data_IF_408470060333
#
_entry.id   IF_408470060333
#
_cell.length_a   1.000
_cell.length_b   1.000
_cell.length_c   1.000
_cell.angle_alpha   90.00
_cell.angle_beta   90.00
_cell.angle_gamma   90.00
#
_symmetry.space_group_name_H-M   'P 1'
#
loop_
_entity.id
_entity.type
_entity.pdbx_description
1 polymer ?
#
# COMPACT_ATOMS: atom_id res chain seq x y z
N UNK A 1 25.59 -28.05 -20.05
CA UNK A 1 26.44 -27.36 -19.75
C UNK A 1 25.74 -26.40 -18.92
N UNK A 2 25.56 -26.55 -17.44
CA UNK A 2 25.15 -25.55 -15.96
C UNK A 2 25.35 -24.10 -17.04
N UNK A 3 24.60 -23.57 -16.61
CA UNK A 3 24.92 -21.83 -16.48
C UNK A 3 24.13 -21.51 -15.09
N UNK A 4 25.34 -21.45 -13.97
CA UNK A 4 25.12 -20.77 -12.68
C UNK A 4 24.03 -19.45 -12.93
N UNK A 5 22.53 -19.72 -12.27
CA UNK A 5 22.01 -18.10 -12.11
C UNK A 5 22.71 -17.70 -11.14
N UNK A 6 23.83 -16.94 -11.38
CA UNK A 6 24.28 -15.72 -10.15
C UNK A 6 22.83 -15.17 -9.75
N UNK A 7 22.17 -15.43 -8.70
CA UNK A 7 21.29 -14.46 -7.77
C UNK A 7 22.12 -13.32 -7.46
N UNK A 8 21.28 -12.35 -7.41
CA UNK A 8 21.95 -11.14 -6.90
C UNK A 8 22.18 -11.35 -5.39
N UNK A 9 23.13 -11.43 -4.89
CA UNK A 9 23.02 -10.85 -3.29
C UNK A 9 22.70 -9.44 -2.90
N UNK A 10 21.98 -8.92 -3.27
CA UNK A 10 21.97 -7.81 -3.19
C UNK A 10 20.34 -7.23 -1.91
N UNK A 11 20.33 -7.09 -1.09
CA UNK A 11 19.33 -7.04 0.12
C UNK A 11 17.91 -6.78 -0.70
N UNK A 12 17.01 -7.79 -0.78
CA UNK A 12 15.92 -7.53 -1.69
C UNK A 12 14.87 -5.77 -1.28
N UNK A 13 14.37 -5.83 -2.00
CA UNK A 13 13.47 -4.46 -2.37
C UNK A 13 12.19 -4.73 -1.51
N UNK A 14 12.18 -4.56 -0.43
CA UNK A 14 10.43 -4.20 0.20
C UNK A 14 9.57 -3.87 0.55
N UNK A 15 8.42 -4.08 -0.13
CA UNK A 15 6.96 -3.40 -0.22
C UNK A 15 6.09 -4.13 0.40
N UNK A 16 5.60 -3.14 1.46
CA UNK A 16 4.31 -2.90 2.12
C UNK A 16 2.93 -2.93 1.04
N UNK A 17 2.06 -4.09 0.92
CA UNK A 17 1.06 -3.84 0.43
C UNK A 17 -0.40 -3.49 1.60
N UNK A 18 -1.18 -3.16 1.09
CA UNK A 18 -2.67 -3.02 1.96
C UNK A 18 -3.48 -2.46 1.38
N UNK A 19 -4.89 -3.49 1.62
CA UNK A 19 -5.98 -3.61 0.93
C UNK A 19 -7.31 -3.02 1.76
N UNK A 20 -8.28 -2.08 0.61
CA UNK A 20 -8.90 -1.84 2.02
C UNK A 20 -10.46 -2.32 2.54
N UNK A 21 -11.26 -1.99 3.53
CA UNK A 21 -12.31 -2.79 3.76
C UNK A 21 -13.48 -2.78 3.21
N UNK A 22 -14.52 -3.77 3.46
CA UNK A 22 -15.14 -3.95 2.59
C UNK A 22 -16.70 -2.61 2.73
N UNK A 23 -16.77 -2.21 4.09
CA UNK A 23 -17.20 -0.96 4.16
C UNK A 23 -18.39 -0.88 3.75
N UNK A 24 -19.36 -1.99 3.94
CA UNK A 24 -21.01 -2.11 3.32
C UNK A 24 -20.91 -2.71 1.61
N UNK A 25 -20.11 -3.11 1.06
CA UNK A 25 -19.85 -4.14 0.12
C UNK A 25 -19.74 -5.42 0.53
N UNK A 26 -20.11 -6.55 -0.39
CA UNK A 26 -20.08 -7.52 -0.55
C UNK A 26 -18.67 -8.26 -0.12
N UNK A 27 -17.74 -7.37 -1.18
CA UNK A 27 -16.42 -7.16 -1.27
C UNK A 27 -15.55 -6.01 -1.38
N UNK A 28 -14.51 -5.94 -0.85
CA UNK A 28 -13.61 -5.23 -1.66
C UNK A 28 -12.27 -5.80 -2.74
N UNK A 29 -12.16 -4.70 -3.76
CA UNK A 29 -11.65 -5.30 -4.95
C UNK A 29 -9.99 -4.98 -4.90
N UNK A 30 -9.61 -4.28 -3.39
CA UNK A 30 -8.44 -3.88 -3.32
C UNK A 30 -8.00 -5.01 -2.41
N UNK A 31 -8.85 -5.40 -1.40
CA UNK A 31 -8.08 -6.93 -0.50
C UNK A 31 -8.37 -7.92 -1.46
N UNK A 32 -9.42 -8.50 -2.12
CA UNK A 32 -8.95 -9.41 -3.14
C UNK A 32 -7.62 -9.30 -3.69
N UNK A 33 -7.17 -8.24 -4.63
CA UNK A 33 -6.06 -7.65 -5.13
C UNK A 33 -4.78 -8.42 -4.58
N UNK A 34 -4.78 -7.34 -3.17
CA UNK A 34 -3.85 -8.04 -2.34
C UNK A 34 -3.70 -9.29 -1.96
N UNK A 35 -4.49 -10.11 -1.99
CA UNK A 35 -4.21 -11.26 -1.15
C UNK A 35 -3.61 -12.32 -2.58
N UNK A 36 -3.68 -11.67 -3.81
CA UNK A 36 -3.59 -12.37 -4.99
C UNK A 36 -2.25 -12.29 -5.10
N UNK A 37 -1.47 -10.88 -4.82
CA UNK A 37 -0.32 -10.58 -5.16
C UNK A 37 0.87 -12.30 -4.91
N UNK A 38 1.45 -12.32 -5.65
CA UNK A 38 3.12 -12.95 -5.59
C UNK A 38 3.46 -12.36 -4.38
N UNK A 39 4.28 -13.21 -3.48
CA UNK A 39 5.00 -13.09 -2.29
C UNK A 39 6.30 -12.50 -2.93
N UNK A 40 6.66 -12.64 -3.55
CA UNK A 40 8.08 -12.05 -4.41
C UNK A 40 7.82 -11.97 -6.24
N UNK A 41 8.95 -11.38 -6.39
CA UNK A 41 8.94 -10.53 -7.69
C UNK A 41 10.33 -10.58 -8.40
N UNK A 42 10.94 -11.39 -9.20
CA UNK A 42 12.37 -11.80 -10.03
C UNK A 42 12.90 -11.22 -11.09
N UNK A 43 13.52 -10.63 -11.12
CA UNK A 43 13.94 -10.07 -12.16
C UNK A 43 15.87 -10.56 -12.34
N UNK A 44 15.93 -9.80 -13.75
CA UNK A 44 17.01 -10.62 -14.29
C UNK A 44 17.91 -9.65 -13.81
N UNK A 45 18.95 -9.96 -13.42
CA UNK A 45 20.34 -8.75 -12.66
C UNK A 45 19.92 -7.75 -11.96
N UNK A 46 18.05 -8.19 -11.00
CA UNK A 46 18.24 -6.82 -10.33
C UNK A 46 17.80 -7.46 -9.25
N UNK A 47 17.83 -6.80 -7.77
CA UNK A 47 17.17 -7.34 -7.11
C UNK A 47 15.67 -8.08 -6.37
N UNK A 48 15.55 -8.98 -6.06
CA UNK A 48 14.34 -9.73 -5.65
C UNK A 48 13.35 -8.26 -5.16
N UNK A 49 12.09 -8.09 -5.44
CA UNK A 49 11.23 -7.43 -4.89
C UNK A 49 10.33 -8.55 -3.85
N UNK A 50 10.55 -8.21 -2.50
CA UNK A 50 9.74 -9.00 -1.63
C UNK A 50 8.26 -8.42 -1.25
N UNK A 51 7.40 -8.84 -1.68
CA UNK A 51 5.88 -7.98 -0.95
C UNK A 51 5.25 -8.41 0.50
N UNK A 52 5.36 -8.35 1.18
CA UNK A 52 4.84 -8.33 2.50
C UNK A 52 3.17 -7.38 2.95
N UNK A 53 2.07 -8.78 2.81
CA UNK A 53 1.11 -8.09 2.19
C UNK A 53 -0.01 -7.91 4.06
N UNK A 54 -0.57 -6.68 4.35
CA UNK A 54 -0.91 -6.62 5.72
C UNK A 54 -2.00 -7.58 5.50
N UNK A 55 -2.03 -8.40 7.24
CA UNK A 55 -2.57 -9.16 7.59
C UNK A 55 -4.35 -8.63 7.71
N UNK A 56 -4.72 -7.86 7.69
CA UNK A 56 -5.77 -7.14 8.16
C UNK A 56 -6.16 -5.95 6.97
N UNK A 57 -7.22 -6.02 7.00
CA UNK A 57 -8.04 -4.58 5.81
C UNK A 57 -8.05 -3.48 6.57
N UNK A 58 -7.51 -2.24 6.07
CA UNK A 58 -7.37 -1.19 5.55
C UNK A 58 -8.86 -0.60 5.94
N UNK A 59 -9.15 -0.73 7.62
CA UNK A 59 -11.06 -0.16 8.18
C UNK A 59 -11.25 1.35 7.68
N UNK A 60 -12.42 2.13 7.38
CA UNK A 60 -12.91 2.85 6.57
C UNK A 60 -13.18 4.00 7.88
N UNK A 61 -12.63 3.31 8.96
CA UNK A 61 -12.41 4.26 10.59
C UNK A 61 -11.19 5.08 10.54
N UNK A 62 -10.69 5.83 10.95
CA UNK A 62 -9.69 7.02 10.86
C UNK A 62 -8.86 6.61 11.91
N UNK A 63 -8.78 5.65 13.59
CA UNK A 63 -8.32 6.00 14.41
C UNK A 63 -7.71 4.15 13.96
N UNK A 64 -8.61 2.68 13.58
CA UNK A 64 -8.06 1.95 13.09
C UNK A 64 -7.09 1.85 12.06
N UNK A 65 -7.57 2.96 11.25
CA UNK A 65 -6.44 2.41 9.96
C UNK A 65 -5.29 3.52 10.49
N UNK A 66 -5.33 4.36 11.20
CA UNK A 66 -3.55 5.00 11.05
C UNK A 66 -3.01 4.29 12.30
N UNK A 67 -3.24 3.60 13.76
CA UNK A 67 -2.76 2.01 14.07
C UNK A 67 -2.15 1.16 12.84
N UNK A 68 -3.04 0.80 12.48
CA UNK A 68 -2.28 -0.31 11.41
C UNK A 68 -1.18 0.22 10.14
N UNK A 69 -1.18 1.54 10.15
CA UNK A 69 -0.72 2.18 8.68
C UNK A 69 0.97 2.50 9.84
N UNK A 70 0.91 2.76 10.81
CA UNK A 70 1.76 3.64 12.07
C UNK A 70 2.54 1.67 12.35
N UNK A 71 1.91 0.91 12.70
CA UNK A 71 2.70 -0.24 13.07
C UNK A 71 3.25 -0.68 11.79
N UNK A 72 2.61 -0.88 10.25
CA UNK A 72 2.94 -1.67 9.14
C UNK A 72 4.84 -0.34 8.52
N UNK A 73 4.89 0.50 8.97
CA UNK A 73 5.65 1.39 9.08
C UNK A 73 6.75 1.36 9.82
N UNK A 74 6.52 1.06 11.00
CA UNK A 74 7.22 0.72 12.87
C UNK A 74 8.13 -1.09 12.36
N UNK A 75 7.55 -1.33 11.40
CA UNK A 75 8.01 -2.77 10.93
C UNK A 75 7.70 -3.75 11.60
N UNK A 76 6.24 -3.83 12.11
CA UNK A 76 5.92 -5.07 13.30
C UNK A 76 5.44 -6.29 12.35
N UNK A 77 6.17 -7.18 12.40
CA UNK A 77 5.94 -8.41 11.29
C UNK A 77 4.76 -8.60 11.84
N UNK A 78 4.30 -8.89 13.26
CA UNK A 78 3.00 -9.42 13.18
C UNK A 78 1.38 -9.00 12.86
N UNK A 79 1.37 -7.99 11.24
CA UNK A 79 0.59 -7.27 10.50
C UNK A 79 0.86 -7.61 9.44
N UNK A 80 1.94 -8.46 9.26
CA UNK A 80 2.38 -8.70 7.93
C UNK A 80 2.11 -10.63 7.70
N UNK A 81 1.16 -10.92 6.71
CA UNK A 81 1.05 -12.53 6.50
C UNK A 81 2.64 -12.58 6.24
N UNK A 82 3.70 -13.08 7.13
CA UNK A 82 5.06 -14.05 6.64
C UNK A 82 4.67 -15.32 6.37
N UNK A 83 5.32 -15.52 4.41
CA UNK A 83 5.28 -16.67 4.53
C UNK A 83 6.88 -17.60 4.51
N UNK A 84 7.55 -16.46 5.09
CA UNK A 84 9.32 -17.25 5.39
C UNK A 84 9.90 -16.21 6.68
N UNK A 85 9.98 -16.71 7.69
CA UNK A 85 11.27 -16.69 9.00
C UNK A 85 12.41 -15.34 8.46
N UNK A 86 12.07 -14.46 7.65
CA UNK A 86 13.71 -13.54 7.90
C UNK A 86 13.55 -12.75 8.40
N UNK A 87 14.67 -13.39 9.58
CA UNK A 87 15.10 -12.45 10.83
C UNK A 87 16.16 -11.21 10.65
N UNK A 88 16.35 -11.23 9.38
CA UNK A 88 16.67 -10.01 9.02
C UNK A 88 16.11 -9.62 8.31
N UNK A 89 16.48 -7.67 8.99
CA UNK A 89 15.63 -6.55 9.04
C UNK A 89 15.10 -6.14 8.19
N UNK A 90 13.53 -6.54 7.85
CA UNK A 90 12.74 -6.21 6.62
C UNK A 90 12.39 -4.51 6.48
N UNK A 91 13.37 -3.79 6.25
CA UNK A 91 12.77 -2.49 5.88
C UNK A 91 12.03 -2.39 5.26
N UNK A 92 10.98 -1.96 5.28
CA UNK A 92 9.87 -1.53 4.41
C UNK A 92 10.43 -0.11 3.33
N UNK A 93 10.59 -0.83 2.08
CA UNK A 93 10.97 1.03 1.64
C UNK A 93 10.11 1.40 0.47
N UNK A 94 8.78 0.77 0.62
CA UNK A 94 7.52 1.31 -0.51
C UNK A 94 6.39 0.61 0.19
N UNK A 95 5.10 1.79 0.51
CA UNK A 95 4.41 0.98 1.09
C UNK A 95 3.25 1.58 -0.27
N UNK A 96 2.53 0.43 -0.58
CA UNK A 96 1.74 0.29 -1.43
C UNK A 96 -0.28 0.41 -0.68
N UNK A 97 -0.74 1.05 -1.09
CA UNK A 97 -2.50 1.09 -0.33
C UNK A 97 -3.33 1.28 -1.47
N UNK A 98 -4.18 0.29 -1.13
CA UNK A 98 -5.10 0.17 -2.37
C UNK A 98 -6.61 0.42 -1.95
N UNK A 99 -7.67 1.24 -2.45
CA UNK A 99 -8.73 1.71 -2.29
C UNK A 99 -9.40 1.20 -2.92
N UNK A 100 -10.96 1.14 -3.41
CA UNK A 100 -11.92 0.32 -4.16
C UNK A 100 -12.82 2.14 -3.99
N UNK A 101 -13.23 2.34 -5.50
CA UNK A 101 -13.55 3.00 -6.27
C UNK A 101 -14.60 2.69 -7.07
N UNK A 102 -16.14 3.25 -6.33
CA UNK A 102 -17.39 2.43 -6.94
C UNK A 102 -17.51 3.02 -8.44
N UNK A 103 -17.15 4.51 -8.48
CA UNK A 103 -17.69 5.21 -9.95
C UNK A 103 -17.03 5.33 -11.18
N UNK A 104 -15.94 4.90 -10.65
CA UNK A 104 -14.95 4.74 -12.07
C UNK A 104 -14.13 3.50 -12.07
N UNK A 105 -14.50 2.96 -13.64
CA UNK A 105 -14.59 1.76 -14.13
C UNK A 105 -12.82 1.38 -14.47
N UNK A 106 -11.71 2.71 -14.40
CA UNK A 106 -10.17 2.58 -14.45
C UNK A 106 -9.22 2.46 -13.77
N UNK A 107 -8.38 1.74 -13.05
CA UNK A 107 -7.33 2.31 -11.90
C UNK A 107 -6.64 3.55 -11.89
N UNK A 108 -7.03 3.84 -10.62
CA UNK A 108 -6.33 5.40 -10.33
C UNK A 108 -5.46 5.83 -9.26
N UNK A 109 -4.47 6.48 -10.07
CA UNK A 109 -2.99 6.62 -8.88
C UNK A 109 -3.29 7.91 -8.22
N UNK A 110 -3.75 8.24 -6.78
CA UNK A 110 -3.24 9.05 -6.40
C UNK A 110 -2.15 10.03 -7.04
N UNK A 111 -1.89 11.07 -6.66
CA UNK A 111 -0.75 11.89 -6.95
C UNK A 111 -0.33 13.05 -6.59
N UNK A 112 -1.23 12.90 -5.53
CA UNK A 112 -0.80 14.02 -3.74
C UNK A 112 -1.61 13.52 -2.82
N UNK A 113 -1.41 13.34 -1.70
CA UNK A 113 -2.26 13.45 -0.28
C UNK A 113 -2.23 15.05 0.11
N UNK A 114 -3.78 15.46 0.49
CA UNK A 114 -3.82 16.71 0.82
C UNK A 114 -3.71 16.42 2.87
N UNK A 115 -2.56 17.86 3.53
CA UNK A 115 -2.71 17.65 5.40
C UNK A 115 -4.07 17.90 5.43
N UNK A 116 -4.82 18.68 5.05
CA UNK A 116 -6.34 18.29 5.48
C UNK A 116 -6.97 17.40 5.75
N UNK A 117 -6.19 16.13 5.00
CA UNK A 117 -7.20 14.80 4.90
C UNK A 117 -8.63 14.87 5.09
N UNK A 118 -8.83 13.83 4.68
CA UNK A 118 -10.58 13.31 4.28
C UNK A 118 -11.34 14.17 5.57
N UNK A 119 -12.18 14.92 5.45
CA UNK A 119 -12.73 15.87 6.23
C UNK A 119 -14.73 15.17 6.46
N UNK A 120 -14.72 14.21 6.03
CA UNK A 120 -16.04 13.34 5.63
C UNK A 120 -15.96 12.42 7.12
N UNK A 121 -17.50 12.31 7.52
CA UNK A 121 -17.50 11.18 8.09
C UNK A 121 -17.24 9.56 7.50
N UNK A 122 -16.92 9.13 8.58
CA UNK A 122 -16.35 7.81 8.13
C UNK A 122 -17.68 6.93 8.18
N UNK A 123 -17.19 5.29 8.58
CA UNK A 123 -18.24 3.94 8.40
C UNK A 123 -18.87 4.04 9.64
N UNK A 124 -18.92 5.05 10.96
CA UNK A 124 -19.90 4.67 11.85
C UNK A 124 -20.19 6.46 11.72
N UNK A 125 -20.13 7.13 11.12
CA UNK A 125 -20.75 8.84 10.59
C UNK A 125 -19.53 9.55 11.91
N UNK A 126 -18.40 9.32 11.99
CA UNK A 126 -17.45 9.92 13.09
C UNK A 126 -16.39 10.86 12.22
N UNK A 127 -16.55 12.01 12.15
CA UNK A 127 -15.75 13.04 12.07
C UNK A 127 -14.27 12.92 12.39
N UNK A 128 -13.46 13.05 11.49
CA UNK A 128 -11.95 13.43 12.37
C UNK A 128 -12.08 14.04 13.79
N UNK A 129 -11.08 13.30 14.51
CA UNK A 129 -10.94 14.09 16.22
C UNK A 129 -9.72 14.89 16.08
N UNK A 130 -9.33 15.55 16.92
CA UNK A 130 -7.88 16.31 17.80
C UNK A 130 -7.03 15.10 17.20
N UNK A 131 -7.44 13.84 18.33
CA UNK A 131 -6.52 12.49 18.42
C UNK A 131 -6.52 11.96 16.84
N UNK A 132 -7.34 12.29 15.99
CA UNK A 132 -6.99 12.05 14.40
C UNK A 132 -6.18 12.57 13.95
N UNK A 133 -5.36 13.26 14.71
CA UNK A 133 -4.17 13.99 13.37
C UNK A 133 -2.37 13.80 14.68
N UNK A 134 -1.57 13.44 14.45
CA UNK A 134 -0.20 13.14 14.71
C UNK A 134 0.03 14.34 15.62
N UNK A 135 0.15 14.37 17.18
CA UNK A 135 0.67 15.93 17.36
C UNK A 135 -0.01 17.21 16.71
N UNK A 136 -0.94 17.06 18.03
CA UNK A 136 -1.65 18.22 18.39
C UNK A 136 -2.28 19.16 17.60
N UNK A 137 -3.01 18.75 16.05
CA UNK A 137 -3.26 19.29 15.59
C UNK A 137 -3.38 18.87 13.89
N UNK A 138 -3.80 19.68 13.14
CA UNK A 138 -3.88 19.73 11.38
C UNK A 138 -2.34 18.86 10.82
N UNK A 139 -2.13 17.70 11.23
CA UNK A 139 -0.59 17.48 11.03
C UNK A 139 0.42 18.54 10.63
N UNK A 140 0.50 19.01 12.11
CA UNK A 140 0.93 20.75 12.29
C UNK A 140 2.64 20.54 12.15
N UNK A 141 3.30 20.97 11.18
CA UNK A 141 4.47 20.46 10.14
C UNK A 141 4.77 19.59 9.45
N UNK A 142 4.14 18.99 9.10
CA UNK A 142 3.71 18.46 7.57
C UNK A 142 3.26 19.77 6.48
N UNK A 143 4.00 19.16 5.27
CA UNK A 143 3.68 20.10 4.60
C UNK A 143 2.57 19.75 4.03
N UNK A 144 2.02 20.77 2.98
CA UNK A 144 0.25 21.03 2.67
C UNK A 144 -0.33 19.85 1.66
N UNK A 145 1.11 19.63 0.82
CA UNK A 145 0.79 18.19 -0.26
C UNK A 145 2.13 17.36 -0.22
N UNK A 146 1.62 16.05 0.57
CA UNK A 146 2.69 14.85 0.38
C UNK A 146 2.86 14.32 -1.27
N UNK A 147 3.85 14.11 -2.00
CA UNK A 147 3.46 13.65 -3.44
C UNK A 147 4.26 12.31 -3.29
N UNK A 148 3.65 11.03 -4.23
CA UNK A 148 4.52 10.36 -3.85
C UNK A 148 6.22 10.38 -4.69
N UNK A 149 7.17 10.04 -4.01
CA UNK A 149 8.78 9.68 -4.56
C UNK A 149 8.62 8.96 -5.84
N UNK A 150 8.24 8.11 -6.22
CA UNK A 150 7.89 7.54 -7.44
C UNK A 150 6.99 8.37 -8.11
N UNK A 151 8.02 9.19 -9.15
CA UNK A 151 7.89 9.68 -9.79
C UNK A 151 6.68 8.70 -10.68
N UNK A 152 5.29 8.79 -11.00
CA UNK A 152 3.94 8.46 -11.42
C UNK A 152 4.34 9.22 -12.65
N UNK A 153 4.88 8.64 -13.91
CA UNK A 153 5.13 8.80 -14.91
C UNK A 153 4.00 8.25 -15.75
N UNK A 154 2.53 8.33 -16.21
CA UNK A 154 1.23 7.81 -16.61
C UNK A 154 1.97 6.68 -16.73
N UNK A 155 1.37 5.74 -15.98
CA UNK A 155 1.57 4.11 -16.32
C UNK A 155 0.86 3.67 -17.42
N UNK A 156 -0.46 4.78 -17.76
CA UNK A 156 -0.33 4.35 -19.18
C UNK A 156 0.13 3.75 -20.11
N UNK A 157 1.11 3.94 -20.44
CA UNK A 157 2.50 3.46 -21.53
C UNK A 157 2.31 1.86 -21.07
N UNK A 158 2.34 1.38 -19.77
CA UNK A 158 3.07 0.26 -18.97
C UNK A 158 1.91 -0.59 -18.86
N UNK A 159 0.89 -0.16 -18.68
CA UNK A 159 -0.33 -0.47 -18.15
C UNK A 159 -1.23 -0.99 -19.22
N UNK A 160 -1.22 -0.66 -20.52
CA UNK A 160 -1.81 -0.74 -21.67
C UNK A 160 -1.11 -1.86 -22.30
N UNK A 161 0.24 -2.19 -21.56
CA UNK A 161 0.29 -3.41 -22.37
C UNK A 161 0.09 -4.76 -21.67
N UNK A 162 -0.81 -4.42 -20.30
CA UNK A 162 -1.12 -5.97 -19.56
C UNK A 162 -2.88 -5.62 -19.23
N UNK A 163 -3.16 -4.49 -19.26
CA UNK A 163 -4.68 -4.73 -19.37
C UNK A 163 -5.18 -3.43 -20.95
N UNK A 164 -5.39 -4.45 -22.00
CA UNK A 164 -5.99 -3.63 -23.30
C UNK A 164 -7.19 -3.59 -23.10
N UNK A 165 -7.53 -2.30 -23.36
CA UNK A 165 -8.60 -2.11 -22.83
C UNK A 165 -9.96 -2.55 -23.91
N UNK A 166 -10.80 -3.39 -23.54
CA UNK A 166 -11.85 -4.04 -24.29
C UNK A 166 -13.06 -3.16 -24.59
N UNK A 167 -13.07 -2.68 -25.91
CA UNK A 167 -13.68 -1.43 -26.37
C UNK A 167 -15.25 -2.32 -26.47
#
# INVERSE_FOLDING_TARGET
>A
MRQSIIGSNAQPFVVGVTGGGNSGFDYNSAAVLRDVLPDSFHRQRKPTIKILKATENLSAEYNPSRKLIQGLWAENLSMYDTVEESNDGLQVRLMIHMGMRTKEPNYCFETFARRDGYIHPDNLGKLPSPEDYDTGGYFDGCPEELRPDVMLRPPERQLKNFFPTTR
#
